data_IF_315923937934
#
_entry.id   IF_315923937934
#
_cell.length_a   1.000
_cell.length_b   1.000
_cell.length_c   1.000
_cell.angle_alpha   90.00
_cell.angle_beta   90.00
_cell.angle_gamma   90.00
#
_symmetry.space_group_name_H-M   'P 1'
#
loop_
_entity.id
_entity.type
_entity.pdbx_description
1 polymer ?
#
# COMPACT_ATOMS: atom_id res chain seq x y z
N UNK A 1 -5.37 6.96 -17.72
CA UNK A 1 -4.21 6.42 -16.92
C UNK A 1 -3.78 6.05 -15.76
N UNK A 2 -3.53 4.79 -15.37
CA UNK A 2 -3.02 4.59 -14.23
C UNK A 2 -2.70 5.16 -12.80
N UNK A 3 -3.39 5.49 -11.81
CA UNK A 3 -2.91 6.80 -11.21
C UNK A 3 -1.81 6.27 -9.70
N UNK A 4 -0.28 6.30 -10.03
CA UNK A 4 0.39 6.10 -8.57
C UNK A 4 0.03 6.21 -7.70
N UNK A 5 0.27 5.60 -6.34
CA UNK A 5 -0.20 6.14 -4.93
C UNK A 5 0.76 6.73 -4.63
N UNK A 6 2.23 6.96 -4.79
CA UNK A 6 3.01 8.37 -4.67
C UNK A 6 2.33 9.69 -4.98
N UNK A 7 2.10 9.67 -5.99
CA UNK A 7 0.89 10.69 -6.39
C UNK A 7 0.11 11.61 -5.58
N UNK A 8 -1.16 10.23 -4.93
CA UNK A 8 -2.22 10.61 -4.53
C UNK A 8 -1.28 11.23 -2.93
N UNK A 9 -0.34 10.44 -2.21
CA UNK A 9 0.28 11.31 -0.92
C UNK A 9 1.10 12.37 -1.12
N UNK A 10 1.37 13.31 -2.09
CA UNK A 10 2.28 14.15 -2.61
C UNK A 10 3.37 14.24 -1.86
N UNK A 11 3.88 13.65 -1.57
CA UNK A 11 5.16 13.56 -0.82
C UNK A 11 6.02 12.08 -0.68
N UNK A 12 7.28 12.23 -0.41
CA UNK A 12 8.24 11.13 -0.53
C UNK A 12 7.91 9.69 0.98
N UNK A 13 7.31 8.90 0.41
CA UNK A 13 7.39 7.53 1.31
C UNK A 13 8.22 7.53 2.54
N UNK A 14 9.57 8.14 2.57
CA UNK A 14 10.56 8.13 3.61
C UNK A 14 9.69 9.27 4.63
N UNK A 15 9.07 10.27 4.42
CA UNK A 15 8.27 10.94 5.10
C UNK A 15 6.43 10.07 5.74
N UNK A 16 6.61 9.17 5.50
CA UNK A 16 5.52 8.58 5.85
C UNK A 16 6.07 7.39 7.52
N UNK A 17 4.69 6.98 8.53
CA UNK A 17 4.97 6.05 9.09
C UNK A 17 4.55 4.74 8.77
N UNK A 18 4.80 3.75 8.21
CA UNK A 18 4.64 2.16 7.86
C UNK A 18 4.17 1.73 8.83
N UNK A 19 2.36 0.97 9.47
CA UNK A 19 2.40 0.16 10.57
C UNK A 19 1.32 -0.31 9.82
N UNK A 20 1.77 -2.05 10.37
CA UNK A 20 1.76 -2.98 10.30
C UNK A 20 0.18 -4.03 10.99
N UNK A 21 -0.61 -3.97 10.36
CA UNK A 21 -1.78 -4.63 11.29
C UNK A 21 -1.71 -6.16 11.87
N UNK A 22 -1.64 -6.86 13.22
CA UNK A 22 -1.52 -8.14 13.19
C UNK A 22 -2.03 -9.03 11.77
N UNK A 23 -3.52 -9.10 11.18
CA UNK A 23 -3.50 -9.61 10.48
C UNK A 23 -2.75 -9.49 8.96
N UNK A 24 -1.98 -8.63 8.56
CA UNK A 24 -0.91 -8.29 7.49
C UNK A 24 -0.33 -8.80 7.86
N UNK A 25 0.54 -8.57 8.59
CA UNK A 25 1.75 -9.45 9.21
C UNK A 25 2.24 -11.04 9.35
N UNK A 26 0.66 -11.42 9.54
CA UNK A 26 0.63 -12.93 9.42
C UNK A 26 0.50 -13.76 8.32
N UNK A 27 -0.47 -12.50 7.73
CA UNK A 27 -0.18 -12.79 5.70
C UNK A 27 0.87 -12.66 5.25
N UNK A 28 1.49 -11.81 5.10
CA UNK A 28 3.29 -11.75 5.28
C UNK A 28 3.90 -12.97 5.29
N UNK A 29 3.90 -13.16 6.20
CA UNK A 29 4.65 -14.60 6.90
C UNK A 29 4.45 -15.86 6.10
N UNK A 30 3.00 -16.11 6.64
CA UNK A 30 2.75 -17.47 5.76
C UNK A 30 2.86 -17.61 3.88
N UNK A 31 2.61 -16.43 3.38
CA UNK A 31 2.98 -16.06 1.84
C UNK A 31 4.48 -15.78 1.68
N UNK A 32 5.27 -16.07 2.73
CA UNK A 32 6.98 -15.08 2.64
C UNK A 32 7.01 -14.07 1.64
N UNK A 33 6.16 -12.94 2.80
CA UNK A 33 5.91 -11.40 1.56
C UNK A 33 7.41 -10.61 2.57
N UNK A 34 8.00 -9.91 2.15
CA UNK A 34 8.94 -9.20 3.13
C UNK A 34 8.31 -7.78 3.41
N UNK A 35 8.93 -7.09 3.36
CA UNK A 35 9.11 -5.73 4.01
C UNK A 35 9.32 -5.10 2.68
N UNK A 36 10.26 -5.02 2.15
CA UNK A 36 10.95 -4.53 0.73
C UNK A 36 9.48 -4.66 -0.33
N UNK A 37 8.92 -6.13 -0.79
CA UNK A 37 8.02 -6.17 -1.22
C UNK A 37 6.75 -5.37 -1.26
N UNK A 38 6.29 -4.95 0.33
CA UNK A 38 6.09 -4.00 0.39
C UNK A 38 5.39 -2.41 -0.19
N UNK A 39 7.09 -2.24 0.22
CA UNK A 39 7.72 -0.79 -0.06
C UNK A 39 7.81 -0.90 -1.96
N UNK A 40 7.90 -1.41 -2.53
CA UNK A 40 7.68 -1.21 -3.66
C UNK A 40 6.40 -1.44 -4.24
N UNK A 41 5.22 -2.15 -3.97
CA UNK A 41 4.20 -1.66 -4.08
C UNK A 41 3.55 0.09 -3.95
N UNK A 42 4.26 0.11 -2.74
CA UNK A 42 3.91 1.44 -2.43
C UNK A 42 4.31 3.08 -3.30
N UNK A 43 5.88 2.48 -3.68
CA UNK A 43 6.22 3.51 -4.38
C UNK A 43 6.17 2.92 -6.12
N UNK A 44 5.83 2.11 -6.87
CA UNK A 44 5.39 1.76 -7.66
C UNK A 44 4.19 1.00 -8.54
N UNK A 45 3.24 0.75 -7.04
CA UNK A 45 1.96 0.28 -7.28
C UNK A 45 1.12 1.29 -8.24
N UNK A 46 0.18 0.64 -8.37
CA UNK A 46 -1.26 1.23 -9.69
C UNK A 46 -2.34 1.49 -8.41
N UNK A 47 -3.21 2.52 -7.83
CA UNK A 47 -4.43 2.41 -7.38
C UNK A 47 -5.35 1.98 -8.47
N UNK A 48 -6.03 0.81 -8.05
CA UNK A 48 -7.23 0.16 -8.52
C UNK A 48 -8.67 0.54 -8.46
N UNK A 49 -8.36 0.78 -6.58
CA UNK A 49 -9.46 1.37 -6.37
C UNK A 49 -9.82 1.92 -5.25
N UNK A 50 -10.26 3.11 -4.98
CA UNK A 50 -10.41 4.19 -4.46
C UNK A 50 -11.31 3.86 -3.25
N UNK A 51 -11.44 3.82 -1.55
CA UNK A 51 -12.40 3.68 -0.56
C UNK A 51 -12.21 5.03 0.11
N UNK A 52 -12.68 6.07 -0.43
CA UNK A 52 -12.23 7.77 0.46
C UNK A 52 -12.97 7.91 1.48
N UNK A 53 -14.07 7.17 0.90
CA UNK A 53 -15.20 6.88 2.07
C UNK A 53 -15.37 5.95 3.64
N UNK A 54 -14.41 5.00 3.52
CA UNK A 54 -14.25 4.15 4.84
C UNK A 54 -13.95 4.82 5.89
N UNK A 55 -14.27 4.15 6.80
CA UNK A 55 -14.06 4.15 8.17
C UNK A 55 -13.12 3.32 9.13
N UNK A 56 -11.94 3.48 10.09
CA UNK A 56 -11.97 5.07 10.17
C UNK A 56 -10.98 5.34 9.23
N UNK A 57 -10.17 5.48 8.38
CA UNK A 57 -9.51 6.05 7.69
C UNK A 57 -10.16 6.10 6.18
N UNK A 58 -9.59 6.71 4.82
CA UNK A 58 -9.68 6.25 3.46
C UNK A 58 -8.63 5.25 3.44
N UNK A 59 -9.07 4.46 2.49
CA UNK A 59 -8.13 3.42 1.76
C UNK A 59 -8.17 2.94 0.24
N UNK A 60 -6.77 2.52 0.15
CA UNK A 60 -6.93 2.20 -1.44
C UNK A 60 -6.16 1.09 -1.33
N UNK A 61 -6.85 -0.19 -2.80
CA UNK A 61 -6.37 -1.22 -3.47
C UNK A 61 -5.23 -1.00 -4.57
N UNK A 62 -4.07 -0.90 -3.89
CA UNK A 62 -2.86 -0.71 -4.98
C UNK A 62 -2.81 -2.02 -5.39
N UNK A 63 -2.19 -2.18 -6.68
CA UNK A 63 -1.65 -3.31 -7.38
C UNK A 63 -0.37 -3.61 -8.02
N UNK A 64 0.26 -4.28 -8.04
CA UNK A 64 1.46 -4.14 -8.33
C UNK A 64 1.72 -5.53 -9.39
N UNK A 65 2.11 -5.76 -10.69
CA UNK A 65 2.75 -6.61 -11.35
C UNK A 65 4.18 -7.20 -11.18
N UNK A 66 4.19 -7.67 -10.41
CA UNK A 66 5.69 -8.35 -10.21
C UNK A 66 6.50 -8.66 -11.65
N UNK A 67 7.65 -8.31 -11.65
CA UNK A 67 8.45 -9.45 -12.97
C UNK A 67 8.50 -10.29 -12.96
N UNK A 68 8.73 -10.93 -11.48
CA UNK A 68 8.43 -12.52 -11.00
C UNK A 68 7.69 -13.29 -10.87
N UNK A 69 6.85 -12.45 -11.62
CA UNK A 69 5.26 -13.41 -11.94
C UNK A 69 4.51 -13.61 -10.83
N UNK A 70 5.11 -13.06 -9.26
CA UNK A 70 4.25 -12.81 -8.06
C UNK A 70 3.07 -11.55 -7.63
N UNK A 71 2.30 -11.24 -8.48
CA UNK A 71 1.39 -10.31 -8.38
C UNK A 71 1.09 -10.33 -6.67
N UNK A 72 1.32 -8.65 -6.47
CA UNK A 72 1.24 -8.35 -4.73
C UNK A 72 0.08 -7.21 -5.07
N UNK A 73 -1.36 -7.69 -4.21
CA UNK A 73 -2.01 -6.69 -4.29
C UNK A 73 -2.39 -5.96 -2.54
N UNK A 74 -2.16 -4.81 -2.60
CA UNK A 74 -1.69 -3.97 -1.00
C UNK A 74 -2.99 -3.25 -0.74
N UNK A 75 -3.79 -3.49 0.53
CA UNK A 75 -4.73 -2.54 0.84
C UNK A 75 -4.19 -1.95 1.83
N UNK A 76 -4.39 -0.47 1.41
CA UNK A 76 -3.46 0.89 2.15
C UNK A 76 -4.73 1.47 2.70
N UNK A 77 -4.48 2.07 4.48
CA UNK A 77 -4.98 3.07 4.29
C UNK A 77 -4.36 4.54 5.05
N UNK A 78 -4.71 5.22 4.63
CA UNK A 78 -4.04 6.84 4.70
C UNK A 78 -4.24 8.09 5.89
N UNK A 79 -3.43 7.91 6.92
CA UNK A 79 -4.14 8.59 8.08
C UNK A 79 -2.79 10.62 8.10
N UNK A 80 -4.06 11.15 6.95
CA UNK A 80 -3.13 12.38 7.21
C UNK A 80 -3.16 13.43 8.31
N UNK A 81 -4.36 12.59 9.14
CA UNK A 81 -4.14 13.54 10.93
C UNK A 81 -3.38 13.54 11.86
N UNK A 82 -2.38 12.49 11.36
CA UNK A 82 -1.27 12.44 12.56
C UNK A 82 0.21 12.76 12.09
N UNK A 83 -0.04 14.23 11.57
CA UNK A 83 1.33 14.76 11.85
C UNK A 83 2.24 14.99 12.79
#
# INVERSE_FOLDING_TARGET
MKKKFIEYISNELSEWRIAYRVHATRRMFERGIEEKDIIEVLQEGTIIEEYLKDYPLPSFLLNRASTEDRPLHLVVAVDNSSK
#
